data_IF_732104492640
#
_entry.id   IF_732104492640
#
_cell.length_a   1.000
_cell.length_b   1.000
_cell.length_c   1.000
_cell.angle_alpha   90.00
_cell.angle_beta   90.00
_cell.angle_gamma   90.00
#
_symmetry.space_group_name_H-M   'P 1'
#
loop_
_entity.id
_entity.type
_entity.pdbx_description
1 polymer ?
#
# COMPACT_ATOMS: atom_id res chain seq x y z
N UNK A 1 7.32 15.61 -22.25
CA UNK A 1 7.98 15.13 -21.25
C UNK A 1 7.48 14.68 -20.23
N UNK A 2 7.29 13.25 -20.37
CA UNK A 2 6.79 12.15 -19.25
C UNK A 2 7.70 11.97 -18.18
N UNK A 3 7.46 12.76 -17.13
CA UNK A 3 8.05 12.15 -15.52
C UNK A 3 7.61 11.38 -14.52
N UNK A 4 7.98 10.16 -14.69
CA UNK A 4 7.28 9.02 -14.43
C UNK A 4 8.27 9.21 -13.41
N UNK A 5 7.23 9.69 -12.09
CA UNK A 5 7.71 10.03 -10.72
C UNK A 5 8.26 8.54 -10.13
N UNK A 6 9.28 7.66 -10.03
CA UNK A 6 9.02 6.36 -9.86
C UNK A 6 9.33 6.45 -7.82
N UNK A 7 8.50 6.74 -7.28
CA UNK A 7 8.18 6.69 -5.97
C UNK A 7 8.61 5.27 -5.23
N UNK A 8 8.36 4.45 -6.50
CA UNK A 8 8.40 3.12 -5.67
C UNK A 8 9.60 2.21 -5.80
N UNK A 9 11.16 2.41 -5.90
CA UNK A 9 12.53 2.11 -6.34
C UNK A 9 13.19 1.59 -5.15
N UNK A 10 12.93 2.53 -3.67
CA UNK A 10 14.07 2.29 -2.90
C UNK A 10 13.27 1.72 -1.55
N UNK A 11 12.03 2.42 -1.41
CA UNK A 11 11.25 1.65 -0.16
C UNK A 11 10.58 0.36 -0.59
N UNK A 12 9.92 -0.14 -1.81
CA UNK A 12 9.56 -1.29 -1.98
C UNK A 12 10.47 -2.46 -2.01
N UNK A 13 12.05 -1.96 -2.20
CA UNK A 13 13.05 -2.80 -2.45
C UNK A 13 13.36 -3.14 -1.16
N UNK A 14 13.44 -2.57 0.04
CA UNK A 14 13.93 -2.97 1.32
C UNK A 14 13.00 -3.93 2.03
N UNK A 15 11.71 -3.56 1.89
CA UNK A 15 10.49 -4.91 2.41
C UNK A 15 10.43 -5.77 1.82
N UNK A 16 10.64 -5.76 0.35
CA UNK A 16 9.87 -6.99 -0.16
C UNK A 16 11.44 -8.06 -0.67
N UNK A 17 11.67 -8.84 0.85
CA UNK A 17 12.42 -9.87 0.14
C UNK A 17 11.89 -10.53 -0.54
N UNK A 18 11.76 -10.95 -1.94
CA UNK A 18 11.42 -11.70 -2.66
C UNK A 18 10.90 -11.33 -3.57
N UNK A 19 10.88 -11.56 -5.08
CA UNK A 19 10.69 -11.28 -6.32
C UNK A 19 9.84 -9.62 -6.82
N UNK A 20 10.43 -9.06 -6.59
CA UNK A 20 9.79 -7.29 -6.39
C UNK A 20 9.57 -7.27 -8.26
N UNK A 21 10.03 -7.89 -9.14
CA UNK A 21 10.26 -7.94 -10.31
C UNK A 21 8.43 -7.85 -10.97
N UNK A 22 7.23 -8.49 -10.53
CA UNK A 22 6.23 -8.73 -10.87
C UNK A 22 5.04 -8.37 -10.14
N UNK A 23 5.58 -7.23 -8.90
CA UNK A 23 4.56 -6.73 -8.20
C UNK A 23 4.62 -5.50 -9.19
N UNK A 24 2.72 -5.16 -8.93
CA UNK A 24 1.95 -4.14 -9.23
C UNK A 24 2.66 -3.02 -9.10
N UNK A 25 3.54 -2.27 -10.14
CA UNK A 25 3.84 -0.60 -10.15
C UNK A 25 2.26 0.43 -10.21
N UNK A 26 2.45 1.15 -9.37
CA UNK A 26 1.05 1.96 -9.46
C UNK A 26 2.15 3.52 -10.31
N UNK A 27 1.45 3.81 -11.18
CA UNK A 27 1.67 4.73 -12.39
C UNK A 27 1.05 5.93 -11.83
N UNK A 28 1.59 6.98 -11.82
CA UNK A 28 0.50 8.67 -12.06
C UNK A 28 1.72 9.16 -13.43
N UNK A 29 0.46 9.17 -14.18
CA UNK A 29 0.42 9.78 -15.73
C UNK A 29 -0.24 10.84 -15.39
N UNK A 30 0.27 12.58 -16.17
CA UNK A 30 0.10 13.56 -15.74
C UNK A 30 0.38 14.04 -17.72
N UNK A 31 -0.72 14.12 -18.02
CA UNK A 31 -1.44 14.85 -19.53
C UNK A 31 -1.74 16.26 -19.17
N UNK A 32 -1.26 17.05 -20.25
CA UNK A 32 -1.58 18.38 -20.08
C UNK A 32 -2.93 18.19 -21.16
N UNK A 33 -2.93 17.10 -22.03
CA UNK A 33 -4.06 17.59 -22.83
C UNK A 33 -3.89 16.57 -23.54
N UNK A 34 -5.20 15.89 -23.45
CA UNK A 34 -5.67 14.46 -24.15
C UNK A 34 -6.68 14.60 -25.57
N UNK A 35 -6.43 14.61 -26.75
CA UNK A 35 -6.99 14.66 -27.78
C UNK A 35 -7.54 13.02 -28.44
N UNK A 36 -9.36 13.17 -28.48
CA UNK A 36 -10.45 14.14 -27.74
C UNK A 36 -10.59 13.67 -26.10
N UNK A 37 -11.01 15.29 -26.00
CA UNK A 37 -11.38 15.60 -24.23
C UNK A 37 -12.90 14.66 -24.39
N UNK A 38 -12.50 14.08 -23.68
CA UNK A 38 -13.62 13.35 -23.28
C UNK A 38 -14.12 13.66 -21.74
N UNK A 39 -15.44 13.39 -20.84
CA UNK A 39 -15.73 13.68 -19.63
C UNK A 39 -15.59 12.81 -19.26
N UNK A 40 -15.16 12.43 -17.55
CA UNK A 40 -15.11 10.77 -16.74
C UNK A 40 -16.27 10.34 -17.04
N UNK A 41 -17.51 10.27 -17.47
CA UNK A 41 -18.87 9.57 -17.87
C UNK A 41 -18.55 8.80 -19.14
N UNK A 42 -17.79 9.31 -20.20
CA UNK A 42 -17.59 9.31 -21.62
C UNK A 42 -16.29 8.08 -21.59
N UNK A 43 -15.17 8.26 -20.88
CA UNK A 43 -14.54 7.28 -20.53
C UNK A 43 -14.75 5.96 -19.98
N UNK A 44 -15.76 6.13 -18.70
CA UNK A 44 -16.41 4.67 -18.29
C UNK A 44 -17.15 4.28 -19.14
N UNK A 45 -18.41 4.41 -20.02
CA UNK A 45 -19.16 3.99 -20.92
C UNK A 45 -19.13 3.96 -22.80
N UNK A 46 -18.07 4.54 -23.16
CA UNK A 46 -17.78 4.27 -24.12
C UNK A 46 -16.92 2.82 -24.32
N UNK A 47 -16.06 2.45 -23.48
CA UNK A 47 -15.22 1.55 -24.06
C UNK A 47 -13.77 1.58 -25.17
N UNK A 48 -14.00 2.96 -25.22
CA UNK A 48 -13.69 2.99 -27.10
C UNK A 48 -11.80 3.64 -26.74
N UNK A 49 -11.78 4.02 -25.24
CA UNK A 49 -9.98 3.77 -25.09
C UNK A 49 -9.89 2.78 -23.92
N UNK A 50 -10.75 2.07 -24.13
CA UNK A 50 -10.30 1.01 -22.95
C UNK A 50 -8.91 0.17 -22.98
N UNK A 51 -8.61 -0.36 -24.11
CA UNK A 51 -7.19 -0.89 -24.41
C UNK A 51 -6.19 -0.04 -24.07
N UNK A 52 -6.43 1.26 -24.57
CA UNK A 52 -5.13 2.37 -24.27
C UNK A 52 -4.80 2.66 -22.83
N UNK A 53 -6.04 2.30 -22.17
CA UNK A 53 -6.17 3.10 -21.10
C UNK A 53 -5.68 1.82 -19.93
N UNK A 54 -5.74 0.49 -20.42
CA UNK A 54 -5.44 -0.60 -20.00
C UNK A 54 -3.88 -1.00 -19.74
N UNK A 55 -3.32 -0.52 -20.73
CA UNK A 55 -1.92 -0.66 -20.92
C UNK A 55 -1.40 0.77 -20.15
N UNK A 56 -1.92 1.48 -19.80
CA UNK A 56 -1.27 2.98 -19.08
C UNK A 56 -1.62 2.21 -17.46
N UNK A 57 -2.86 2.05 -17.39
CA UNK A 57 -3.24 2.27 -15.66
C UNK A 57 -3.97 1.42 -15.68
N UNK A 58 -4.12 0.06 -16.47
CA UNK A 58 -4.98 -1.09 -15.96
C UNK A 58 -6.26 -1.35 -16.52
N UNK A 59 -6.81 -2.03 -15.66
CA UNK A 59 -8.53 -2.29 -15.91
C UNK A 59 -8.80 -0.99 -15.08
N UNK A 60 -9.53 -0.21 -15.82
CA UNK A 60 -10.46 1.33 -15.50
C UNK A 60 -11.47 1.05 -14.21
N UNK A 61 -11.29 1.75 -13.49
CA UNK A 61 -12.39 1.66 -12.03
C UNK A 61 -13.24 2.70 -12.05
N UNK A 62 -12.45 3.87 -11.99
CA UNK A 62 -13.70 4.97 -11.50
C UNK A 62 -13.13 6.37 -12.86
N UNK A 63 -13.46 7.18 -12.82
CA UNK A 63 -13.27 8.24 -13.66
C UNK A 63 -14.19 9.56 -12.83
N UNK A 64 -13.40 10.46 -12.64
CA UNK A 64 -13.84 12.20 -12.34
C UNK A 64 -13.55 13.10 -13.29
N UNK A 65 -14.19 14.18 -13.40
CA UNK A 65 -14.30 15.37 -13.66
C UNK A 65 -14.26 16.43 -12.56
N UNK A 66 -12.85 16.73 -12.37
CA UNK A 66 -12.19 17.58 -11.35
C UNK A 66 -12.38 18.88 -11.82
N UNK A 67 -12.65 19.58 -13.10
CA UNK A 67 -12.95 20.55 -13.47
C UNK A 67 -13.80 20.61 -15.24
N UNK A 68 -14.30 21.50 -15.74
CA UNK A 68 -14.91 21.92 -16.81
C UNK A 68 -13.62 21.02 -18.01
N UNK A 69 -12.78 20.89 -17.41
CA UNK A 69 -11.25 20.65 -18.82
C UNK A 69 -10.59 19.19 -18.22
N UNK A 70 -10.45 19.12 -16.53
CA UNK A 70 -9.39 18.14 -16.14
C UNK A 70 -10.16 16.84 -15.69
N UNK A 71 -9.75 16.04 -15.76
CA UNK A 71 -10.25 14.40 -15.89
C UNK A 71 -9.33 13.30 -15.21
N UNK A 72 -9.60 12.90 -13.94
CA UNK A 72 -8.64 11.90 -12.94
C UNK A 72 -9.54 10.80 -13.52
N UNK A 73 -8.89 9.87 -13.77
CA UNK A 73 -9.12 8.12 -13.59
C UNK A 73 -8.07 7.19 -13.02
N UNK A 74 -8.73 6.55 -12.52
CA UNK A 74 -8.04 5.18 -11.46
C UNK A 74 -8.49 4.27 -12.82
N UNK A 75 -6.89 3.62 -12.46
CA UNK A 75 -7.08 2.38 -12.79
C UNK A 75 -6.70 1.14 -11.85
N UNK A 76 -6.33 -0.28 -12.12
CA UNK A 76 -5.86 -1.00 -11.11
C UNK A 76 -4.31 -1.03 -11.49
N UNK A 77 -3.63 -0.45 -12.17
CA UNK A 77 -2.60 -0.31 -12.04
C UNK A 77 -1.84 1.59 -12.02
N UNK A 78 -2.74 1.89 -11.60
CA UNK A 78 -2.37 3.69 -12.02
C UNK A 78 -3.25 4.94 -11.73
N UNK A 79 -2.72 5.94 -11.81
CA UNK A 79 -3.70 6.76 -11.96
C UNK A 79 -3.40 7.86 -13.22
N UNK A 80 -4.19 8.25 -13.91
CA UNK A 80 -4.11 9.07 -14.99
C UNK A 80 -5.20 10.38 -14.89
N UNK A 81 -4.07 11.92 -15.00
CA UNK A 81 -4.92 13.09 -14.80
C UNK A 81 -4.61 13.71 -15.89
N UNK A 82 -5.68 14.03 -16.37
CA UNK A 82 -5.29 14.91 -17.85
C UNK A 82 -5.92 16.29 -17.83
N UNK A 83 -5.73 17.01 -18.41
CA UNK A 83 -6.69 18.60 -18.78
C UNK A 83 -5.21 19.64 -18.74
N UNK A 84 -5.60 20.86 -18.77
CA UNK A 84 -4.68 21.76 -18.82
C UNK A 84 -4.00 22.63 -17.51
N UNK A 85 -4.97 22.02 -16.42
CA UNK A 85 -4.64 22.42 -14.89
C UNK A 85 -4.13 20.62 -14.41
N UNK A 86 -4.18 19.85 -14.94
CA UNK A 86 -3.63 18.66 -14.49
C UNK A 86 -2.33 18.57 -13.42
N UNK A 87 -1.39 19.43 -13.73
CA UNK A 87 0.09 19.68 -12.95
C UNK A 87 -0.30 20.65 -11.77
N UNK A 88 -1.56 20.92 -11.37
CA UNK A 88 -1.73 21.53 -9.81
C UNK A 88 -1.97 20.04 -8.95
N UNK A 89 -2.50 19.10 -9.50
CA UNK A 89 -3.17 18.10 -9.00
C UNK A 89 -1.76 17.32 -8.51
N UNK A 90 -0.80 17.53 -9.15
CA UNK A 90 0.25 16.62 -9.07
C UNK A 90 0.59 16.10 -7.35
N UNK A 91 0.82 17.39 -6.45
CA UNK A 91 1.20 17.13 -5.15
C UNK A 91 0.41 16.35 -4.36
N UNK A 92 -1.07 16.22 -4.77
CA UNK A 92 -2.16 15.85 -4.03
C UNK A 92 -1.93 14.68 -3.98
N UNK A 93 -2.08 14.09 -5.81
CA UNK A 93 -2.01 12.62 -6.45
C UNK A 93 -1.06 11.96 -5.63
N UNK A 94 0.47 12.90 -5.90
CA UNK A 94 1.53 12.11 -5.14
C UNK A 94 1.15 11.96 -3.87
N UNK A 95 0.97 12.58 -2.98
CA UNK A 95 0.61 12.14 -1.62
C UNK A 95 -0.61 11.14 -1.24
N UNK A 96 -1.84 11.26 -2.07
CA UNK A 96 -2.42 9.80 -2.10
C UNK A 96 -2.00 9.17 -2.68
N UNK A 97 -1.13 8.13 -3.49
CA UNK A 97 -0.63 7.62 -4.06
C UNK A 97 0.10 7.08 -2.74
N UNK A 98 1.33 7.70 -2.26
CA UNK A 98 1.81 7.45 -1.13
C UNK A 98 0.94 6.72 -0.04
N UNK A 99 -0.38 7.21 0.43
CA UNK A 99 -0.55 6.92 1.27
C UNK A 99 -1.51 5.37 0.90
N UNK A 100 -2.02 5.17 -0.12
CA UNK A 100 -2.35 3.80 -0.76
C UNK A 100 -1.27 2.88 -0.96
N UNK A 101 0.11 3.28 -1.19
CA UNK A 101 1.27 2.33 -0.58
C UNK A 101 1.47 2.15 0.42
N UNK A 102 1.51 2.79 1.59
CA UNK A 102 1.18 2.52 2.53
C UNK A 102 0.43 1.25 3.36
N UNK A 103 -0.87 1.56 2.98
CA UNK A 103 -1.94 0.84 3.23
C UNK A 103 -2.07 -0.55 2.42
N UNK A 104 -1.66 -0.55 1.44
CA UNK A 104 -0.86 -1.83 1.12
C UNK A 104 -0.11 -2.73 1.90
N UNK A 105 1.12 -1.98 2.30
CA UNK A 105 1.50 -2.33 2.98
C UNK A 105 1.01 -3.05 4.34
N UNK A 106 0.66 -1.93 5.28
CA UNK A 106 0.09 -2.88 6.12
C UNK A 106 -1.22 -3.68 6.19
N UNK A 107 -1.97 -3.79 4.94
CA UNK A 107 -2.52 -4.89 4.86
C UNK A 107 -1.90 -6.24 4.54
N UNK A 108 -0.58 -6.48 3.98
CA UNK A 108 0.51 -7.24 3.95
C UNK A 108 1.06 -7.84 5.08
N UNK A 109 1.39 -7.09 5.93
CA UNK A 109 1.73 -7.36 7.27
C UNK A 109 0.90 -7.93 8.20
N UNK A 110 -0.72 -7.24 7.95
CA UNK A 110 -1.50 -8.10 8.91
C UNK A 110 -1.55 -9.53 8.20
N UNK A 111 -1.62 -9.89 6.75
CA UNK A 111 -1.41 -11.35 6.34
C UNK A 111 -0.80 -12.24 6.72
N UNK A 112 0.92 -11.23 6.62
CA UNK A 112 2.15 -12.17 7.41
C UNK A 112 2.13 -12.52 8.82
N UNK A 113 1.49 -11.39 9.27
CA UNK A 113 1.44 -11.72 11.05
C UNK A 113 0.19 -12.89 11.15
N UNK A 114 -1.14 -13.04 10.26
CA UNK A 114 -1.74 -14.75 10.48
C UNK A 114 -0.90 -15.49 10.34
N UNK A 115 -0.01 -15.53 9.21
CA UNK A 115 0.52 -16.46 8.80
C UNK A 115 1.50 -16.89 9.93
N UNK A 116 1.96 -16.56 11.09
CA UNK A 116 3.05 -16.51 11.89
C UNK A 116 1.88 -16.86 13.47
N UNK A 117 0.99 -16.32 13.23
CA UNK A 117 0.12 -16.70 14.82
C UNK A 117 -0.27 -18.35 14.02
N UNK A 118 -0.35 -18.22 13.19
CA UNK A 118 -1.13 -20.21 12.74
C UNK A 118 -0.03 -20.76 12.95
N UNK A 119 1.18 -20.75 12.44
CA UNK A 119 2.38 -21.55 12.66
C UNK A 119 3.22 -21.60 13.90
N UNK A 120 3.09 -20.60 14.92
CA UNK A 120 3.12 -20.66 16.32
C UNK A 120 2.07 -21.78 17.16
N UNK A 121 0.90 -21.46 16.69
CA UNK A 121 -0.18 -22.51 16.72
C UNK A 121 0.18 -23.95 16.44
N UNK A 122 0.47 -23.78 15.64
CA UNK A 122 0.95 -25.41 15.34
C UNK A 122 1.94 -25.60 15.70
N UNK A 123 3.13 -24.71 16.20
CA UNK A 123 4.49 -25.48 16.59
C UNK A 123 4.03 -25.37 18.44
N UNK A 124 2.97 -24.98 19.01
CA UNK A 124 2.20 -25.34 20.72
C UNK A 124 2.00 -26.33 20.81
N UNK A 125 0.60 -27.19 19.15
CA UNK A 125 0.69 -28.27 19.53
C UNK A 125 1.48 -29.35 19.26
N UNK A 126 2.63 -29.16 18.78
CA UNK A 126 3.84 -30.09 19.01
C UNK A 126 4.51 -30.26 20.46
N UNK A 127 4.74 -29.39 20.63
CA UNK A 127 5.29 -29.03 22.14
C UNK A 127 4.11 -29.95 23.16
N UNK A 128 2.86 -29.77 22.93
CA UNK A 128 1.91 -30.22 24.12
C UNK A 128 1.69 -31.99 23.52
N UNK A 129 2.03 -32.57 22.14
CA UNK A 129 2.50 -33.79 22.28
C UNK A 129 3.60 -34.01 22.52
N UNK A 130 4.72 -33.62 23.35
CA UNK A 130 5.43 -33.57 24.10
C UNK A 130 6.17 -35.18 23.44
N UNK A 131 6.89 -35.03 22.01
CA UNK A 131 8.34 -35.82 21.69
C UNK A 131 9.32 -35.81 22.69
N UNK A 132 10.03 -36.99 22.54
CA UNK A 132 10.87 -37.69 23.83
C UNK A 132 11.95 -37.49 22.73
N UNK A 133 11.67 -37.93 21.85
CA UNK A 133 13.11 -37.63 20.73
C UNK A 133 14.28 -36.61 20.49
N UNK A 134 15.23 -36.56 20.51
CA UNK A 134 16.11 -35.46 20.56
C UNK A 134 16.22 -34.46 19.28
N UNK A 135 15.78 -36.06 18.12
CA UNK A 135 15.59 -34.85 16.57
C UNK A 135 14.59 -33.66 16.88
N UNK A 136 13.14 -34.46 17.00
CA UNK A 136 12.05 -33.64 17.09
C UNK A 136 12.56 -32.55 18.20
N UNK A 137 13.14 -32.58 19.20
CA UNK A 137 13.19 -31.39 20.15
C UNK A 137 14.01 -30.41 19.36
N UNK A 138 15.30 -30.88 18.62
CA UNK A 138 16.23 -29.90 17.66
C UNK A 138 15.27 -29.21 16.93
N UNK A 139 13.98 -29.85 15.90
CA UNK A 139 13.29 -29.44 15.00
C UNK A 139 12.22 -28.09 15.84
N UNK A 140 12.02 -28.31 17.02
CA UNK A 140 10.90 -27.60 17.65
C UNK A 140 11.74 -26.79 17.80
N UNK A 141 13.47 -26.22 18.15
CA UNK A 141 14.07 -25.22 19.01
C UNK A 141 14.15 -24.19 17.60
N UNK A 142 14.42 -25.24 16.63
CA UNK A 142 15.03 -24.60 15.64
C UNK A 142 13.71 -23.86 14.65
N UNK A 143 12.11 -23.94 14.82
CA UNK A 143 11.19 -23.72 14.46
C UNK A 143 10.55 -22.60 15.31
N UNK A 144 11.04 -22.28 16.54
CA UNK A 144 10.76 -21.25 17.46
C UNK A 144 11.93 -20.30 17.42
N UNK A 145 13.22 -20.91 16.68
CA UNK A 145 14.02 -19.63 17.14
C UNK A 145 13.86 -19.00 14.86
N UNK A 146 13.61 -19.37 14.25
CA UNK A 146 12.88 -18.70 12.84
C UNK A 146 11.66 -18.05 13.27
N UNK A 147 10.54 -18.67 13.85
CA UNK A 147 9.62 -17.36 14.41
C UNK A 147 10.20 -16.42 15.09
N UNK A 148 10.67 -16.34 15.85
CA UNK A 148 11.37 -15.11 16.76
C UNK A 148 11.71 -14.22 15.93
N UNK A 149 12.95 -15.21 14.93
CA UNK A 149 13.48 -14.05 13.29
C UNK A 149 12.30 -12.94 12.89
N UNK A 150 11.62 -13.94 12.47
CA UNK A 150 10.42 -13.41 11.87
C UNK A 150 9.77 -12.16 12.23
N UNK A 151 9.37 -12.38 13.83
CA UNK A 151 8.81 -11.45 14.54
C UNK A 151 9.21 -10.17 14.72
N UNK A 152 10.92 -10.44 14.90
CA UNK A 152 11.57 -9.44 15.03
C UNK A 152 11.67 -8.71 13.92
N UNK A 153 11.95 -9.31 12.75
CA UNK A 153 11.80 -8.76 11.44
C UNK A 153 10.84 -7.80 11.04
N UNK A 154 9.73 -8.10 11.70
CA UNK A 154 7.97 -7.75 11.46
C UNK A 154 7.93 -5.86 12.29
N UNK A 155 8.60 -6.35 13.32
CA UNK A 155 8.78 -5.20 14.38
C UNK A 155 9.75 -4.00 13.95
N UNK A 156 10.20 -4.13 13.35
CA UNK A 156 11.66 -3.40 12.44
C UNK A 156 11.32 -2.82 11.38
N UNK A 157 10.65 -3.74 10.35
CA UNK A 157 10.03 -3.29 9.49
C UNK A 157 8.46 -2.13 9.74
N UNK A 158 7.82 -2.61 10.45
CA UNK A 158 7.21 -1.50 11.02
C UNK A 158 7.59 -0.18 11.56
N UNK A 159 8.24 -0.82 12.28
CA UNK A 159 8.96 0.81 12.38
C UNK A 159 9.11 1.43 11.38
N UNK A 160 10.26 1.28 10.52
CA UNK A 160 10.00 1.88 8.92
C UNK A 160 9.23 2.54 8.73
N UNK A 161 7.82 2.31 8.55
CA UNK A 161 7.04 2.56 8.20
C UNK A 161 6.31 3.30 8.83
N UNK A 162 6.17 3.18 10.22
CA UNK A 162 5.88 4.19 11.07
C UNK A 162 6.62 5.39 10.45
N UNK A 163 7.99 5.80 10.60
CA UNK A 163 8.92 6.55 10.55
C UNK A 163 8.14 7.30 9.11
N UNK A 164 7.98 6.14 7.95
CA UNK A 164 7.65 6.84 6.55
C UNK A 164 6.34 7.65 6.88
N UNK A 165 5.61 7.21 7.15
CA UNK A 165 4.08 7.80 7.49
C UNK A 165 4.39 9.02 8.30
N UNK A 166 5.36 9.61 8.93
CA UNK A 166 5.70 10.95 9.54
C UNK A 166 6.08 11.75 8.67
N UNK A 167 7.10 11.02 7.53
CA UNK A 167 7.71 12.17 6.56
C UNK A 167 6.52 12.44 5.70
N UNK A 168 5.29 11.62 5.10
CA UNK A 168 4.37 12.45 4.24
C UNK A 168 4.24 13.63 4.60
N UNK A 169 4.53 14.72 3.37
CA UNK A 169 3.93 15.99 4.20
C UNK A 169 2.39 16.04 3.35
N UNK A 170 1.15 16.47 4.08
CA UNK A 170 0.37 16.56 3.50
C UNK A 170 -0.09 17.65 2.67
N UNK A 171 -0.42 17.51 1.48
CA UNK A 171 -0.50 18.98 1.14
C UNK A 171 -1.88 20.35 1.15
N UNK A 172 -1.72 21.21 1.92
CA UNK A 172 -2.94 22.22 2.08
C UNK A 172 -3.94 21.63 1.14
N UNK A 173 -4.66 22.28 1.78
CA UNK A 173 -6.56 22.17 1.14
C UNK A 173 -6.36 22.82 -0.22
N UNK A 174 -6.77 22.53 -1.57
CA UNK A 174 -6.31 23.68 -2.23
C UNK A 174 -7.37 24.86 -2.31
N UNK A 175 -7.10 26.24 -2.54
CA UNK A 175 -7.82 27.21 -2.29
C UNK A 175 -9.19 27.13 -3.64
N UNK A 176 -8.95 26.54 -4.51
CA UNK A 176 -9.42 26.45 -5.76
C UNK A 176 -10.52 25.38 -5.37
N UNK A 177 -12.23 25.28 -5.85
CA UNK A 177 -13.04 24.60 -5.50
C UNK A 177 -12.75 23.53 -6.65
N UNK A 178 -12.49 23.21 -7.47
CA UNK A 178 -11.91 21.42 -8.54
C UNK A 178 -11.29 21.16 -7.02
N UNK A 179 -10.26 21.68 -6.61
CA UNK A 179 -9.02 21.19 -6.09
C UNK A 179 -9.60 20.55 -4.47
N UNK A 180 -10.49 21.59 -4.62
CA UNK A 180 -11.20 21.14 -2.53
C UNK A 180 -11.94 20.28 -3.22
N UNK A 181 -12.87 19.86 -4.05
CA UNK A 181 -14.04 18.52 -4.06
C UNK A 181 -12.78 17.34 -4.96
N UNK A 182 -11.57 17.45 -5.22
CA UNK A 182 -11.01 16.42 -5.18
C UNK A 182 -9.93 15.80 -4.03
N UNK A 183 -9.56 17.26 -3.03
CA UNK A 183 -8.87 16.63 -1.50
C UNK A 183 -10.15 15.93 -0.66
N UNK A 184 -10.97 16.51 -0.98
CA UNK A 184 -12.57 15.75 -0.03
C UNK A 184 -12.91 14.24 -0.22
N UNK A 185 -12.92 13.94 -1.74
CA UNK A 185 -13.06 12.77 -2.82
C UNK A 185 -11.98 11.62 -2.58
N UNK A 186 -10.69 12.17 -2.48
CA UNK A 186 -9.45 11.37 -2.12
C UNK A 186 -9.42 11.19 -0.39
N UNK A 187 -10.37 11.63 0.17
CA UNK A 187 -10.21 11.35 2.19
C UNK A 187 -8.71 12.07 2.53
N UNK A 188 -7.93 12.85 1.87
CA UNK A 188 -6.43 13.30 2.33
C UNK A 188 -6.20 13.05 3.93
N UNK A 189 -7.25 14.21 4.50
CA UNK A 189 -7.14 14.68 5.75
C UNK A 189 -6.99 13.16 6.84
N UNK A 190 -7.86 12.34 6.52
CA UNK A 190 -8.33 11.24 7.05
C UNK A 190 -7.42 9.92 6.95
N UNK A 191 -6.64 9.79 5.60
CA UNK A 191 -5.63 8.65 5.51
C UNK A 191 -5.26 8.73 6.38
N UNK A 192 -3.94 9.63 6.83
CA UNK A 192 -3.24 9.42 7.63
C UNK A 192 -3.02 9.26 8.89
N UNK A 193 -4.14 9.26 9.58
CA UNK A 193 -4.95 9.17 11.10
C UNK A 193 -5.47 7.69 11.29
N UNK A 194 -6.17 7.19 10.45
CA UNK A 194 -6.73 5.66 9.34
C UNK A 194 -5.32 5.05 9.77
N UNK A 195 -4.26 5.08 9.01
CA UNK A 195 -2.75 4.31 8.82
C UNK A 195 -2.44 4.44 10.00
N UNK A 196 -2.10 4.94 10.57
CA UNK A 196 -1.36 5.46 12.12
C UNK A 196 -2.30 4.47 13.04
N UNK A 197 -3.40 4.80 13.42
CA UNK A 197 -4.51 3.76 13.84
C UNK A 197 -4.14 2.14 13.57
N UNK A 198 -4.13 2.13 11.90
CA UNK A 198 -3.95 0.54 11.93
C UNK A 198 -2.41 0.33 11.77
N UNK A 199 -1.19 1.15 11.99
CA UNK A 199 -0.18 0.98 12.35
C UNK A 199 0.20 0.26 14.20
N UNK A 200 -0.62 1.12 14.59
CA UNK A 200 -0.81 1.11 15.67
C UNK A 200 -1.06 -0.56 16.45
N UNK A 201 -2.50 -1.16 16.15
CA UNK A 201 -2.84 -2.10 15.96
C UNK A 201 -1.87 -3.08 15.50
N UNK A 202 -1.11 -3.32 14.24
CA UNK A 202 -0.48 -4.20 13.73
C UNK A 202 0.95 -4.30 15.29
N UNK A 203 1.52 -2.78 15.50
CA UNK A 203 2.28 -3.24 16.60
C UNK A 203 2.00 -3.70 17.91
N UNK A 204 0.75 -3.51 18.49
CA UNK A 204 0.13 -4.29 19.61
C UNK A 204 -0.05 -5.81 19.57
N UNK A 205 -0.40 -6.09 18.33
CA UNK A 205 -0.43 -7.43 18.02
C UNK A 205 0.53 -8.24 17.75
N UNK A 206 1.93 -7.65 17.24
CA UNK A 206 2.78 -7.70 17.07
C UNK A 206 3.61 -8.41 18.72
N UNK A 207 3.24 -7.27 19.63
CA UNK A 207 3.45 -7.68 20.96
C UNK A 207 3.24 -8.71 21.46
N UNK A 208 1.84 -9.18 21.06
CA UNK A 208 1.33 -9.89 21.41
C UNK A 208 1.76 -11.52 21.24
N UNK A 209 2.05 -11.74 20.23
CA UNK A 209 3.10 -12.78 19.16
C UNK A 209 4.53 -12.30 19.92
N UNK A 210 5.04 -11.73 20.15
CA UNK A 210 6.16 -11.75 21.28
C UNK A 210 6.24 -12.38 22.52
N UNK A 211 4.81 -11.93 23.31
CA UNK A 211 4.58 -13.01 24.59
C UNK A 211 4.16 -13.87 24.39
N UNK A 212 3.74 -14.57 23.39
CA UNK A 212 3.42 -15.86 23.44
C UNK A 212 4.16 -17.05 22.62
N UNK A 213 5.59 -16.24 22.31
CA UNK A 213 6.45 -17.04 21.83
C UNK A 213 7.94 -16.96 23.13
N UNK A 214 7.64 -16.16 23.75
CA UNK A 214 8.23 -16.31 25.05
C UNK A 214 7.48 -17.25 26.49
N UNK A 215 6.51 -17.69 25.82
CA UNK A 215 5.44 -18.81 27.12
C UNK A 215 6.19 -20.29 25.94
N UNK A 216 6.39 -19.88 24.66
CA UNK A 216 7.28 -21.38 23.68
C UNK A 216 8.56 -21.70 24.10
N UNK A 217 8.75 -20.45 24.80
CA UNK A 217 10.38 -21.29 25.37
C UNK A 217 10.91 -21.83 26.17
#
# INVERSE_FOLDING_TARGET
DVRAATITGKLLSLILAGDVANRDKVNLIIANEITPHLTAEEYMDKGEYENELKQVIGDTKAAYDISEHDTLIFGSHGLLVAGPNSRHHEPLLCAYLQFITIDIFVQNFFARLWVLNDDMLTTNKIIDNAPTDPKALSRIRYRICKLAKDIIQLEETLQYLLEALDVIEIPPEPPEQAGRALYERLEIAGMRSQLLRRATDLKKNIGGAHRYLDVLR
#
